data_IF_962024993903
#
_entry.id   IF_962024993903
#
_cell.length_a   1.000
_cell.length_b   1.000
_cell.length_c   1.000
_cell.angle_alpha   90.00
_cell.angle_beta   90.00
_cell.angle_gamma   90.00
#
_symmetry.space_group_name_H-M   'P 1'
#
loop_
_entity.id
_entity.type
_entity.pdbx_description
1 polymer ?
#
# COMPACT_ATOMS: atom_id res chain seq x y z
N UNK A 1 14.25 -13.40 15.33
CA UNK A 1 13.09 -12.63 15.57
C UNK A 1 13.57 -11.29 15.66
N UNK A 2 13.78 -10.46 14.72
CA UNK A 2 13.64 -8.81 14.28
C UNK A 2 12.26 -8.31 14.05
N UNK A 3 11.27 -8.51 15.20
CA UNK A 3 9.78 -7.27 14.17
C UNK A 3 10.74 -5.70 14.50
N UNK A 4 10.97 -5.24 13.08
CA UNK A 4 11.58 -3.80 12.66
C UNK A 4 10.23 -3.73 12.61
N UNK A 5 9.80 -2.17 13.01
CA UNK A 5 8.43 -1.56 13.75
C UNK A 5 8.41 -1.29 11.81
N UNK A 6 7.33 -1.72 10.94
CA UNK A 6 7.34 -1.26 9.64
C UNK A 6 7.21 0.45 9.40
N UNK A 7 8.46 0.75 9.06
CA UNK A 7 8.19 2.01 9.40
C UNK A 7 6.85 2.95 7.67
N UNK A 8 6.45 3.72 8.60
CA UNK A 8 5.39 4.37 7.94
C UNK A 8 6.09 6.06 7.89
N UNK A 9 6.18 7.00 6.90
CA UNK A 9 6.10 8.14 6.14
C UNK A 9 5.08 8.98 5.48
N UNK A 10 5.76 10.27 5.81
CA UNK A 10 4.91 10.98 4.82
C UNK A 10 5.58 11.19 3.51
N UNK A 11 4.71 10.98 2.18
CA UNK A 11 6.01 10.74 0.82
C UNK A 11 5.01 12.12 -0.11
N UNK A 12 5.43 12.72 -0.30
CA UNK A 12 4.81 13.43 -1.62
C UNK A 12 5.09 12.66 -3.63
N UNK A 13 4.20 12.64 -3.81
CA UNK A 13 3.51 11.40 -4.87
C UNK A 13 3.76 12.71 -6.20
N UNK A 14 3.22 14.21 -5.62
CA UNK A 14 3.37 14.72 -7.61
C UNK A 14 4.56 15.00 -8.11
N UNK A 15 4.59 15.17 -9.44
CA UNK A 15 3.09 14.73 -10.22
C UNK A 15 3.11 13.48 -10.47
N UNK A 16 1.45 13.13 -11.07
CA UNK A 16 0.79 11.84 -11.39
C UNK A 16 0.64 12.15 -12.84
N UNK A 17 0.38 10.71 -13.01
CA UNK A 17 -0.50 10.65 -14.96
C UNK A 17 -1.60 10.07 -14.49
N UNK A 18 -2.55 9.98 -14.79
CA UNK A 18 -3.83 9.42 -15.15
C UNK A 18 -4.25 9.15 -13.61
N UNK A 19 -4.99 7.71 -13.08
CA UNK A 19 -5.75 7.50 -11.31
C UNK A 19 -4.39 7.01 -10.78
N UNK A 20 -2.86 7.22 -11.05
CA UNK A 20 -2.04 7.17 -10.06
C UNK A 20 -2.29 7.83 -8.86
N UNK A 21 -1.66 7.95 -7.44
CA UNK A 21 -1.92 7.84 -6.26
C UNK A 21 -1.31 9.33 -6.50
N UNK A 22 -1.88 10.43 -5.92
CA UNK A 22 -1.02 11.27 -5.85
C UNK A 22 -1.42 12.26 -4.74
N UNK A 23 -0.46 13.45 -4.45
CA UNK A 23 -0.42 13.99 -3.09
C UNK A 23 0.53 13.51 -1.70
N UNK A 24 0.87 14.64 -1.09
CA UNK A 24 1.36 14.21 -0.22
C UNK A 24 0.80 13.04 1.00
N UNK A 25 1.16 12.14 1.51
CA UNK A 25 0.13 11.34 1.81
C UNK A 25 1.06 9.85 2.78
N UNK A 26 0.46 9.80 3.71
CA UNK A 26 1.26 8.65 4.50
C UNK A 26 1.35 7.43 3.58
N UNK A 27 2.76 6.71 3.35
CA UNK A 27 3.07 5.67 2.98
C UNK A 27 3.56 4.42 4.08
N UNK A 28 3.63 3.77 4.28
CA UNK A 28 4.20 2.55 4.20
C UNK A 28 5.94 2.37 3.67
N UNK A 29 6.76 1.44 4.24
CA UNK A 29 8.01 1.53 3.20
C UNK A 29 7.77 -0.13 2.95
N UNK A 30 8.03 -1.09 1.93
CA UNK A 30 7.77 -2.39 1.95
C UNK A 30 9.39 -2.62 1.47
N UNK A 31 9.88 -2.09 0.88
CA UNK A 31 11.59 -2.51 0.33
C UNK A 31 11.90 -2.81 1.98
N UNK A 32 12.97 -4.00 1.81
CA UNK A 32 13.81 -4.09 3.10
C UNK A 32 15.02 -3.24 2.96
N UNK A 33 15.67 -3.29 4.47
CA UNK A 33 16.84 -2.52 5.06
C UNK A 33 17.90 -2.23 4.00
N UNK A 34 18.23 -3.38 3.24
CA UNK A 34 19.33 -3.91 2.40
C UNK A 34 19.24 -3.33 0.82
N UNK A 35 17.74 -3.37 0.40
CA UNK A 35 17.74 -2.27 -1.29
C UNK A 35 17.80 -1.12 -0.56
N UNK A 36 17.32 -0.88 0.58
CA UNK A 36 17.18 1.21 0.89
C UNK A 36 18.52 1.76 0.99
N UNK A 37 19.54 0.76 1.64
CA UNK A 37 20.69 1.45 1.57
C UNK A 37 21.63 1.29 0.41
N UNK A 38 21.65 0.12 -0.58
CA UNK A 38 22.02 0.21 -1.98
C UNK A 38 21.09 0.75 -2.94
N UNK A 39 20.25 1.59 -2.80
CA UNK A 39 19.58 2.00 -3.97
C UNK A 39 19.31 3.83 -3.57
N UNK A 40 19.24 4.73 -3.50
CA UNK A 40 18.80 5.51 -3.92
C UNK A 40 16.70 5.69 -3.89
N UNK A 41 16.50 4.69 -4.04
CA UNK A 41 14.78 4.30 -4.14
C UNK A 41 14.34 3.75 -3.30
N UNK A 42 13.21 4.10 -2.15
CA UNK A 42 12.52 3.04 -1.65
C UNK A 42 11.24 2.63 -2.60
N UNK A 43 10.61 1.24 -2.03
CA UNK A 43 9.48 1.19 -2.36
C UNK A 43 8.42 0.74 -1.59
N UNK A 44 6.86 1.62 -1.44
CA UNK A 44 6.23 2.54 -0.99
C UNK A 44 5.02 2.12 -1.18
N UNK A 45 3.82 1.62 -0.11
CA UNK A 45 2.58 1.49 -0.27
C UNK A 45 1.78 2.78 0.30
N UNK A 46 1.10 3.57 -0.61
CA UNK A 46 0.63 4.74 -0.16
C UNK A 46 -0.96 4.37 0.40
N UNK A 47 -0.88 5.03 1.73
CA UNK A 47 -2.32 4.39 2.25
C UNK A 47 -3.65 5.80 1.72
N UNK A 48 -4.65 5.46 1.68
CA UNK A 48 -5.62 6.29 1.65
C UNK A 48 -6.95 6.89 2.25
N UNK A 49 -7.44 7.49 2.63
CA UNK A 49 -8.52 7.56 3.55
C UNK A 49 -9.69 8.18 3.05
N UNK A 50 -9.76 7.55 1.67
CA UNK A 50 -11.28 7.83 0.79
C UNK A 50 -12.93 7.10 1.56
N UNK A 51 -13.49 7.54 1.85
CA UNK A 51 -14.57 6.65 1.83
C UNK A 51 -15.16 5.59 1.39
N UNK A 52 -14.74 6.17 -0.21
CA UNK A 52 -15.19 4.79 -1.17
C UNK A 52 -14.94 3.44 -1.14
N UNK A 53 -12.88 3.68 -0.38
CA UNK A 53 -12.37 2.14 -0.08
C UNK A 53 -13.33 1.46 0.80
N UNK A 54 -13.89 2.06 1.64
CA UNK A 54 -15.00 1.51 3.06
C UNK A 54 -16.36 1.09 2.15
N UNK A 55 -16.70 1.35 1.25
CA UNK A 55 -17.90 0.85 0.40
C UNK A 55 -17.97 -1.18 0.20
N UNK A 56 -19.26 -1.61 0.25
CA UNK A 56 -18.54 -3.06 0.29
C UNK A 56 -18.28 -3.37 -1.11
N UNK A 57 -18.08 -2.60 -2.40
CA UNK A 57 -17.84 -3.21 -2.99
C UNK A 57 -16.31 -2.85 -3.29
N UNK A 58 -15.71 -2.49 -2.47
CA UNK A 58 -14.54 -2.19 -2.41
C UNK A 58 -13.80 -3.10 -1.51
N UNK A 59 -14.92 -3.16 -0.50
CA UNK A 59 -14.24 -4.16 1.22
C UNK A 59 -14.14 -5.34 0.39
N UNK A 60 -14.66 -6.16 -0.42
CA UNK A 60 -14.79 -7.18 -0.59
C UNK A 60 -14.01 -7.47 -2.22
N UNK A 61 -13.40 -8.26 -2.55
CA UNK A 61 -12.50 -8.04 -3.95
C UNK A 61 -13.80 -9.74 -4.66
N UNK A 62 -14.27 -9.67 -5.43
CA UNK A 62 -14.92 -10.54 -6.25
C UNK A 62 -13.72 -11.69 -6.69
N UNK A 63 -12.38 -11.20 -6.63
CA UNK A 63 -11.00 -11.93 -7.49
C UNK A 63 -10.83 -13.02 -5.97
N UNK A 64 -11.24 -13.63 -4.99
CA UNK A 64 -10.80 -14.13 -4.29
C UNK A 64 -12.42 -14.57 -3.71
N UNK A 65 -13.01 -15.59 -4.05
CA UNK A 65 -13.85 -16.56 -3.85
C UNK A 65 -13.60 -17.68 -3.09
N UNK A 66 -13.92 -17.60 -1.41
CA UNK A 66 -14.07 -18.35 -0.41
C UNK A 66 -14.60 -19.59 -1.19
N UNK A 67 -13.88 -20.76 -1.58
CA UNK A 67 -14.36 -22.20 -1.79
C UNK A 67 -14.69 -22.74 -0.26
N UNK A 68 -16.39 -22.41 -0.25
CA UNK A 68 -17.19 -23.35 0.68
C UNK A 68 -17.12 -25.13 0.24
N UNK A 69 -15.88 -25.43 1.27
CA UNK A 69 -15.73 -27.39 1.02
C UNK A 69 -17.25 -27.47 1.27
N UNK A 70 -17.91 -28.27 0.24
CA UNK A 70 -18.78 -28.71 0.33
C UNK A 70 -18.67 -30.08 0.78
N UNK A 71 -19.25 -30.69 1.69
CA UNK A 71 -18.88 -32.41 1.99
C UNK A 71 -19.66 -32.95 0.94
#
# INVERSE_FOLDING_TARGET
MNGKARRYSFIDLNPTKGNEMAKKRPSVVVSNDYYNKSFNTILVMPISSSKKYVEEKFARSNAFQTVTETQ
#
